data_IF_323330156374
#
_entry.id   IF_323330156374
#
_cell.length_a   1.000
_cell.length_b   1.000
_cell.length_c   1.000
_cell.angle_alpha   90.00
_cell.angle_beta   90.00
_cell.angle_gamma   90.00
#
_symmetry.space_group_name_H-M   'P 1'
#
loop_
_entity.id
_entity.type
_entity.pdbx_description
1 polymer ?
#
# COMPACT_ATOMS: atom_id res chain seq x y z
N UNK A 1 -63.27 37.77 15.22
CA UNK A 1 -62.99 37.15 14.13
C UNK A 1 -61.86 36.78 14.21
N UNK A 2 -60.42 35.37 13.98
CA UNK A 2 -59.11 35.11 13.87
C UNK A 2 -58.35 35.98 13.87
N UNK A 3 -57.83 36.20 15.05
CA UNK A 3 -56.29 36.56 14.86
C UNK A 3 -55.15 35.10 14.28
N UNK A 4 -54.65 35.38 13.52
CA UNK A 4 -53.95 34.65 12.81
C UNK A 4 -52.36 34.86 12.92
N UNK A 5 -51.90 34.27 14.01
CA UNK A 5 -50.49 34.12 14.57
C UNK A 5 -49.28 33.84 14.21
N UNK A 6 -49.01 35.01 12.84
CA UNK A 6 -47.94 34.73 11.87
C UNK A 6 -46.17 34.55 12.93
N UNK A 7 -46.26 33.62 13.81
CA UNK A 7 -45.01 33.90 14.73
C UNK A 7 -43.71 32.97 13.86
N UNK A 8 -43.92 32.58 12.83
CA UNK A 8 -42.88 31.79 12.20
C UNK A 8 -41.37 32.37 11.97
N UNK A 9 -41.56 33.97 11.59
CA UNK A 9 -40.32 34.47 10.20
C UNK A 9 -39.02 34.63 11.07
N UNK A 10 -38.50 34.58 12.41
CA UNK A 10 -37.82 34.94 13.31
C UNK A 10 -36.51 33.80 13.04
N UNK A 11 -37.17 32.64 13.96
CA UNK A 11 -36.44 31.16 13.57
C UNK A 11 -35.45 30.85 11.97
N UNK A 12 -36.71 30.76 11.45
CA UNK A 12 -36.57 30.35 10.23
C UNK A 12 -34.46 30.96 9.32
N UNK A 13 -34.84 32.24 9.81
CA UNK A 13 -33.23 33.01 9.68
C UNK A 13 -31.96 32.25 10.12
N UNK A 14 -32.08 32.11 11.83
CA UNK A 14 -31.10 31.62 12.42
C UNK A 14 -30.91 30.16 11.96
N UNK A 15 -32.11 29.09 11.75
CA UNK A 15 -32.12 27.71 11.13
C UNK A 15 -30.91 27.87 9.62
N UNK A 16 -31.96 28.93 8.57
CA UNK A 16 -30.98 28.79 7.12
C UNK A 16 -29.59 28.86 7.46
N UNK A 17 -29.12 30.00 8.60
CA UNK A 17 -27.79 30.61 8.91
C UNK A 17 -26.87 29.15 9.47
N UNK A 18 -27.53 28.38 10.12
CA UNK A 18 -27.00 27.15 11.03
C UNK A 18 -26.94 26.17 9.87
N UNK A 19 -28.08 25.79 9.18
CA UNK A 19 -28.25 24.70 7.76
C UNK A 19 -27.28 24.99 7.15
N UNK A 20 -26.79 26.54 6.80
CA UNK A 20 -25.92 27.10 5.67
C UNK A 20 -24.48 26.90 5.84
N UNK A 21 -24.25 27.05 7.42
CA UNK A 21 -22.60 26.68 8.27
C UNK A 21 -22.37 25.70 8.58
N UNK A 22 -23.18 24.46 8.58
CA UNK A 22 -23.11 23.12 8.84
C UNK A 22 -22.98 22.28 7.66
N UNK A 23 -23.68 22.80 6.57
CA UNK A 23 -23.55 21.90 5.30
C UNK A 23 -22.31 22.72 4.53
N UNK A 24 -21.57 24.04 4.70
CA UNK A 24 -20.46 24.42 4.53
C UNK A 24 -19.43 23.74 4.99
N UNK A 25 -19.54 23.50 6.18
CA UNK A 25 -18.40 22.78 6.91
C UNK A 25 -18.33 20.96 6.47
N UNK A 26 -19.65 20.79 6.35
CA UNK A 26 -19.99 19.06 5.46
C UNK A 26 -19.23 18.84 4.60
N UNK A 27 -18.99 20.50 3.52
CA UNK A 27 -18.35 20.30 2.18
C UNK A 27 -16.96 20.76 2.81
N UNK A 28 -16.32 21.67 3.69
CA UNK A 28 -15.26 21.59 3.53
C UNK A 28 -14.63 20.18 4.36
N UNK A 29 -15.07 19.41 4.98
CA UNK A 29 -14.92 18.03 5.56
C UNK A 29 -14.53 17.27 4.40
N UNK A 30 -15.83 17.28 3.66
CA UNK A 30 -15.53 16.19 2.26
C UNK A 30 -14.49 16.53 1.57
N UNK A 31 -14.06 17.70 1.41
CA UNK A 31 -12.92 18.48 0.15
C UNK A 31 -12.01 18.24 1.03
N UNK A 32 -11.14 18.30 2.06
CA UNK A 32 -10.20 17.64 3.30
C UNK A 32 -10.13 16.50 2.82
N UNK A 33 -10.87 15.20 3.39
CA UNK A 33 -11.23 13.72 3.17
C UNK A 33 -10.76 13.87 1.70
N UNK A 34 -11.21 14.33 0.87
CA UNK A 34 -11.12 13.92 -0.52
C UNK A 34 -9.27 14.02 -1.09
N UNK A 35 -8.97 14.85 -0.33
CA UNK A 35 -7.39 15.55 -0.49
C UNK A 35 -6.21 14.70 0.24
N UNK A 36 -6.73 14.08 1.81
CA UNK A 36 -5.90 13.58 2.16
C UNK A 36 -5.27 12.39 1.53
N UNK A 37 -4.43 12.82 2.02
CA UNK A 37 -3.46 11.18 1.48
C UNK A 37 -1.81 11.10 2.44
N UNK A 38 -1.35 9.67 2.38
CA UNK A 38 -0.98 9.35 3.82
C UNK A 38 0.70 10.07 3.55
N UNK A 39 1.55 10.32 2.27
CA UNK A 39 2.19 11.54 2.25
C UNK A 39 3.39 10.95 3.30
N UNK A 40 3.23 11.54 4.47
CA UNK A 40 4.17 11.74 5.80
C UNK A 40 4.03 11.36 6.73
N UNK A 41 3.05 10.71 6.74
CA UNK A 41 2.13 9.99 7.94
C UNK A 41 1.96 8.84 7.81
N UNK A 42 2.75 7.58 9.03
CA UNK A 42 1.96 6.25 9.85
C UNK A 42 0.54 5.80 8.79
N UNK A 43 0.25 4.62 8.65
CA UNK A 43 -0.71 4.26 8.10
C UNK A 43 -2.05 4.52 9.43
N UNK A 44 -1.62 4.17 10.94
CA UNK A 44 -2.28 4.53 12.46
C UNK A 44 -2.72 6.43 11.93
N UNK A 45 -2.06 7.04 11.91
CA UNK A 45 -2.05 8.44 11.92
C UNK A 45 -3.14 9.11 10.97
N UNK A 46 -2.71 8.47 9.66
CA UNK A 46 -4.19 8.60 8.55
C UNK A 46 -5.52 8.12 8.56
N UNK A 47 -5.33 6.88 9.07
CA UNK A 47 -6.73 5.91 9.51
C UNK A 47 -7.59 6.76 10.67
N UNK A 48 -6.74 7.84 12.03
CA UNK A 48 -7.21 8.18 12.98
C UNK A 48 -7.35 9.72 12.27
N UNK A 49 -6.88 10.24 11.18
CA UNK A 49 -7.29 11.53 10.74
C UNK A 49 -8.71 11.56 9.76
N UNK A 50 -8.66 9.94 9.14
CA UNK A 50 -10.16 9.84 8.16
C UNK A 50 -11.33 10.09 9.44
N UNK A 51 -10.90 8.56 10.16
CA UNK A 51 -12.03 8.82 11.60
C UNK A 51 -12.54 9.88 11.83
N UNK A 52 -11.47 10.83 12.53
CA UNK A 52 -11.70 12.57 12.93
C UNK A 52 -12.57 13.01 12.19
N UNK A 53 -12.80 13.07 10.42
CA UNK A 53 -13.28 13.62 10.02
C UNK A 53 -14.46 12.91 9.80
N UNK A 54 -15.21 11.26 9.37
CA UNK A 54 -15.83 10.82 9.59
C UNK A 54 -16.71 10.86 10.84
N UNK A 55 -16.38 11.48 12.26
CA UNK A 55 -17.10 11.77 13.23
C UNK A 55 -17.36 13.52 13.01
N UNK A 56 -16.45 13.94 12.67
CA UNK A 56 -17.15 15.91 12.19
C UNK A 56 -18.12 15.73 11.23
N UNK A 57 -18.41 14.75 10.57
CA UNK A 57 -19.25 14.79 9.42
C UNK A 57 -20.60 14.04 9.55
N UNK A 58 -20.58 12.95 10.45
CA UNK A 58 -21.45 12.49 11.32
C UNK A 58 -22.16 13.50 12.40
N UNK A 59 -21.14 14.58 13.31
CA UNK A 59 -21.81 15.36 14.18
C UNK A 59 -22.58 16.72 13.15
N UNK A 60 -22.07 16.92 11.98
CA UNK A 60 -23.02 17.70 11.20
C UNK A 60 -24.66 17.18 11.07
N UNK A 61 -25.06 15.94 11.18
CA UNK A 61 -26.56 15.09 10.71
C UNK A 61 -26.03 14.50 9.29
N UNK A 62 -25.03 14.33 9.17
CA UNK A 62 -24.75 13.46 7.49
C UNK A 62 -24.03 12.33 7.74
N UNK A 63 -24.27 11.07 8.44
CA UNK A 63 -23.44 10.24 8.58
C UNK A 63 -23.38 9.67 6.78
N UNK A 64 -21.68 8.95 6.95
CA UNK A 64 -21.04 8.00 5.90
C UNK A 64 -21.83 6.97 6.29
N UNK A 65 -21.85 5.76 5.19
CA UNK A 65 -22.40 4.36 5.19
C UNK A 65 -20.56 3.99 4.99
N UNK A 66 -20.47 2.76 6.00
CA UNK A 66 -19.01 2.56 6.14
C UNK A 66 -18.27 1.75 4.53
N UNK A 67 -19.52 1.54 3.93
CA UNK A 67 -18.70 1.48 2.23
C UNK A 67 -18.16 3.26 1.43
N UNK A 68 -18.81 3.99 1.56
CA UNK A 68 -18.47 5.84 1.97
C UNK A 68 -16.88 5.35 2.61
N UNK A 69 -16.94 5.10 3.89
CA UNK A 69 -15.47 5.33 4.73
C UNK A 69 -14.28 4.66 3.95
N UNK A 70 -15.15 3.12 3.66
CA UNK A 70 -13.88 2.34 2.72
C UNK A 70 -13.17 2.38 1.35
N UNK A 71 -14.37 3.39 0.79
CA UNK A 71 -14.13 4.10 -0.78
C UNK A 71 -13.35 4.86 -0.49
N UNK A 72 -13.21 6.04 0.50
CA UNK A 72 -12.64 7.18 0.50
C UNK A 72 -11.35 6.74 1.46
N UNK A 73 -10.99 5.90 2.07
CA UNK A 73 -10.10 5.42 2.80
C UNK A 73 -8.72 4.54 1.57
N UNK A 74 -9.64 3.78 0.83
CA UNK A 74 -8.83 3.39 -0.33
C UNK A 74 -8.45 4.70 -1.51
N UNK A 75 -9.23 5.78 -1.68
CA UNK A 75 -8.88 6.67 -2.38
C UNK A 75 -7.65 7.75 -2.12
N UNK A 76 -7.41 8.02 -0.86
CA UNK A 76 -6.10 8.81 -0.94
C UNK A 76 -4.97 8.12 -0.72
N UNK A 77 -5.13 6.88 -0.72
CA UNK A 77 -3.75 6.31 -0.60
C UNK A 77 -2.81 5.94 -2.14
N UNK A 78 -1.69 6.10 -2.12
CA UNK A 78 -0.94 6.51 -3.07
C UNK A 78 -0.37 5.08 -4.04
N UNK A 79 0.38 5.77 -5.07
CA UNK A 79 0.51 4.24 -5.90
C UNK A 79 1.12 2.86 -5.47
N UNK A 80 1.68 3.20 -4.18
CA UNK A 80 2.19 1.38 -4.17
C UNK A 80 1.32 0.74 -3.04
N UNK A 81 -0.24 1.35 -3.28
CA UNK A 81 -1.19 0.44 -2.56
C UNK A 81 -2.15 0.45 -3.61
N UNK A 82 -1.73 0.13 -4.90
CA UNK A 82 -2.01 0.03 -5.99
C UNK A 82 -2.80 -1.51 -6.34
N UNK A 83 -2.10 -2.63 -5.51
CA UNK A 83 -1.84 -4.12 -5.86
C UNK A 83 -3.35 -4.25 -4.66
N UNK A 84 -2.89 -3.41 -3.69
CA UNK A 84 -4.03 -3.43 -2.33
C UNK A 84 -5.92 -3.09 -2.96
N UNK A 85 -5.40 -1.75 -3.10
CA UNK A 85 -6.48 -1.45 -4.29
C UNK A 85 -7.54 -2.06 -5.06
N UNK A 86 -6.34 -3.26 -5.58
CA UNK A 86 -6.97 -4.23 -6.57
C UNK A 86 -7.11 -5.15 -5.83
N UNK A 87 -6.70 -6.11 -5.04
CA UNK A 87 -7.03 -7.24 -3.97
C UNK A 87 -8.34 -6.99 -2.99
N UNK A 88 -8.51 -5.61 -2.58
CA UNK A 88 -10.14 -4.76 -2.38
C UNK A 88 -10.56 -5.42 -3.06
N UNK A 89 -10.93 -4.78 -4.60
CA UNK A 89 -11.72 -4.71 -5.54
C UNK A 89 -12.06 -6.28 -6.33
N UNK A 90 -10.94 -7.04 -5.92
CA UNK A 90 -11.32 -8.50 -6.22
C UNK A 90 -12.04 -9.10 -5.44
N UNK A 91 -12.18 -8.76 -4.05
CA UNK A 91 -12.81 -9.88 -2.92
C UNK A 91 -14.13 -8.73 -3.03
N UNK A 92 -15.34 -10.41 -3.52
CA UNK A 92 -16.38 -9.83 -3.47
C UNK A 92 -17.65 -10.29 -1.96
N UNK A 93 -16.63 -10.09 -1.30
CA UNK A 93 -16.84 -10.08 0.23
C UNK A 93 -17.47 -8.81 0.55
N UNK A 94 -18.35 -8.36 1.72
CA UNK A 94 -18.90 -7.05 2.19
C UNK A 94 -17.89 -6.98 3.44
N UNK A 95 -16.61 -5.61 3.14
CA UNK A 95 -15.24 -5.92 3.51
C UNK A 95 -16.10 -4.75 5.11
N UNK A 96 -16.00 -5.20 6.09
CA UNK A 96 -16.06 -4.44 7.30
C UNK A 96 -14.60 -3.61 7.61
N UNK A 97 -15.37 -2.49 8.01
CA UNK A 97 -13.90 -1.68 8.51
C UNK A 97 -12.74 -1.86 9.21
N UNK A 98 -12.97 -2.91 10.30
CA UNK A 98 -12.20 -3.55 11.33
C UNK A 98 -11.45 -4.28 10.43
N UNK A 99 -11.87 -5.23 9.57
CA UNK A 99 -11.25 -6.00 8.28
C UNK A 99 -10.03 -5.20 7.38
N UNK A 100 -10.67 -3.94 6.82
CA UNK A 100 -9.71 -2.87 6.46
C UNK A 100 -8.63 -2.36 7.07
N UNK A 101 -8.58 -2.24 8.73
CA UNK A 101 -7.84 -2.07 9.35
C UNK A 101 -6.06 -2.59 9.64
N UNK A 102 -7.66 -4.07 9.78
CA UNK A 102 -6.11 -5.38 9.52
C UNK A 102 -5.11 -5.34 8.52
N UNK A 103 -6.38 -5.69 7.47
CA UNK A 103 -5.47 -5.57 6.36
C UNK A 103 -4.60 -4.21 5.43
N UNK A 104 -4.96 -3.15 6.01
CA UNK A 104 -3.88 -2.15 5.87
C UNK A 104 -2.57 -2.19 6.81
N UNK A 105 -3.09 -2.31 7.96
CA UNK A 105 -1.94 -2.68 8.71
C UNK A 105 -0.71 -3.94 8.76
N UNK A 106 -1.33 -4.86 7.97
CA UNK A 106 -0.93 -6.03 7.42
C UNK A 106 0.19 -5.36 5.91
N UNK A 107 -0.50 -4.31 5.09
CA UNK A 107 0.03 -3.91 4.23
C UNK A 107 1.52 -2.97 4.39
N UNK A 108 0.80 -2.56 5.46
CA UNK A 108 2.35 -1.31 5.62
C UNK A 108 3.43 -2.44 6.44
N UNK A 109 3.24 -3.51 6.54
CA UNK A 109 4.59 -4.41 7.64
C UNK A 109 4.93 -4.85 6.59
N UNK A 110 3.80 -5.33 5.28
CA UNK A 110 4.74 -6.07 3.86
C UNK A 110 5.55 -5.06 3.13
N UNK A 111 4.88 -4.16 2.70
CA UNK A 111 5.69 -2.35 2.20
C UNK A 111 7.01 -2.01 2.75
N UNK A 112 7.00 -2.37 4.54
CA UNK A 112 8.21 -2.08 4.92
C UNK A 112 9.03 -3.11 4.87
N UNK A 113 8.37 -4.37 4.40
CA UNK A 113 10.08 -5.59 4.45
C UNK A 113 10.35 -5.59 3.08
N UNK A 114 9.36 -4.78 2.25
CA UNK A 114 9.84 -4.94 0.51
C UNK A 114 10.78 -4.01 0.57
N UNK A 115 10.89 -2.64 1.11
CA UNK A 115 11.28 -1.58 0.91
C UNK A 115 13.12 -1.85 1.49
N UNK A 116 12.99 -2.60 2.29
CA UNK A 116 14.17 -3.72 3.09
C UNK A 116 15.25 -4.52 2.46
N UNK A 117 13.97 -5.07 1.89
CA UNK A 117 14.75 -6.27 0.41
C UNK A 117 15.27 -5.15 -0.53
N UNK A 118 14.65 -4.30 -1.06
CA UNK A 118 15.33 -3.96 -2.01
C UNK A 118 16.58 -3.20 -1.94
N UNK A 119 16.74 -2.76 -0.52
CA UNK A 119 18.01 -2.01 0.01
C UNK A 119 18.80 -3.33 0.13
N UNK A 120 18.84 -4.30 0.25
CA UNK A 120 19.54 -5.64 0.37
C UNK A 120 19.96 -5.94 -0.91
N UNK A 121 18.91 -6.31 -1.89
CA UNK A 121 19.06 -6.25 -3.14
C UNK A 121 20.11 -5.35 -4.22
N UNK A 122 20.01 -4.20 -3.76
CA UNK A 122 21.16 -3.13 -4.57
C UNK A 122 22.92 -3.63 -3.85
N UNK A 123 22.70 -4.18 -2.91
CA UNK A 123 24.27 -4.26 -2.69
C UNK A 123 25.30 -5.50 -2.94
N UNK A 124 24.39 -6.38 -3.77
CA UNK A 124 24.99 -7.72 -4.33
C UNK A 124 25.23 -7.85 -6.27
N UNK A 125 24.81 -6.34 -6.55
CA UNK A 125 25.35 -6.35 -7.90
C UNK A 125 26.77 -5.80 -8.24
N UNK A 126 27.93 -5.85 -7.43
CA UNK A 126 29.24 -5.93 -8.34
C UNK A 126 30.76 -7.17 -7.85
N UNK A 127 30.55 -8.38 -8.61
CA UNK A 127 31.43 -8.83 -8.17
C UNK A 127 32.26 -8.72 -9.04
N UNK A 128 32.84 -7.20 -9.83
CA UNK A 128 34.11 -7.02 -10.49
C UNK A 128 35.12 -6.60 -10.25
N UNK A 129 35.37 -7.68 -9.08
CA UNK A 129 37.07 -7.12 -8.59
C UNK A 129 37.73 -8.48 -9.10
N UNK A 130 38.86 -8.38 -10.11
CA UNK A 130 39.44 -9.18 -10.49
C UNK A 130 40.75 -9.71 -9.56
N UNK A 131 40.68 -11.01 -8.96
CA UNK A 131 41.75 -11.43 -8.37
C UNK A 131 42.67 -12.66 -9.31
N UNK A 132 43.87 -11.56 -10.20
CA UNK A 132 44.31 -12.66 -10.83
C UNK A 132 45.75 -13.32 -10.21
N UNK A 133 45.31 -14.63 -10.55
CA UNK A 133 47.35 -14.95 -10.70
C UNK A 133 48.44 -14.73 -9.28
N UNK A 134 48.36 -15.56 -8.91
CA UNK A 134 49.66 -15.57 -8.09
C UNK A 134 50.10 -16.95 -7.34
N UNK A 135 50.04 -17.86 -8.15
CA UNK A 135 50.59 -18.98 -7.83
C UNK A 135 51.04 -19.62 -8.95
N UNK A 136 52.29 -18.72 -8.68
CA UNK A 136 53.65 -19.50 -10.39
C UNK A 136 54.74 -20.29 -9.43
N UNK A 137 54.58 -21.92 -9.91
CA UNK A 137 55.59 -22.08 -9.71
C UNK A 137 56.48 -22.76 -11.46
N UNK A 138 57.34 -22.84 -12.13
CA UNK A 138 57.26 -23.15 -13.15
C UNK A 138 57.96 -24.10 -13.47
N UNK A 139 58.99 -24.51 -14.62
CA UNK A 139 58.96 -25.95 -15.42
C UNK A 139 59.94 -26.94 -15.54
N UNK A 140 60.11 -27.96 -16.13
CA UNK A 140 61.03 -29.00 -16.59
C UNK A 140 60.14 -29.62 -17.50
N UNK A 141 61.13 -29.91 -18.65
CA UNK A 141 61.25 -31.16 -20.51
C UNK A 141 62.44 -31.57 -20.16
N UNK A 142 62.48 -33.06 -20.59
CA UNK A 142 62.18 -32.88 -21.87
C UNK A 142 61.63 -35.05 -22.06
N UNK A 143 62.29 -35.48 -22.81
CA UNK A 143 61.34 -36.83 -23.29
C UNK A 143 61.74 -37.98 -23.36
N UNK A 144 61.12 -39.14 -23.87
CA UNK A 144 61.07 -40.16 -24.80
C UNK A 144 60.75 -41.24 -24.51
N UNK A 145 60.23 -41.51 -25.85
CA UNK A 145 59.58 -42.84 -26.58
C UNK A 145 58.89 -44.01 -25.85
N UNK A 146 57.54 -44.53 -26.96
CA UNK A 146 57.49 -45.94 -27.11
C UNK A 146 56.74 -47.28 -25.53
N UNK A 147 55.90 -47.58 -26.03
CA UNK A 147 55.73 -48.48 -27.06
C UNK A 147 53.83 -48.79 -27.51
N UNK A 148 53.70 -48.98 -28.38
CA UNK A 148 51.49 -48.91 -29.05
C UNK A 148 51.12 -50.59 -28.14
N UNK A 149 49.55 -50.19 -28.12
CA UNK A 149 48.63 -51.20 -27.72
C UNK A 149 48.06 -52.49 -28.34
N UNK A 150 46.97 -53.13 -28.44
CA UNK A 150 46.05 -53.23 -27.93
C UNK A 150 45.70 -54.19 -26.63
N UNK A 151 44.41 -55.43 -26.66
CA UNK A 151 43.94 -55.71 -27.52
C UNK A 151 42.50 -54.54 -27.32
N UNK A 152 41.05 -55.63 -27.28
CA UNK A 152 39.67 -55.13 -27.29
C UNK A 152 39.07 -56.18 -26.43
N UNK A 153 37.60 -56.34 -26.05
CA UNK A 153 36.78 -57.20 -25.88
C UNK A 153 35.52 -56.24 -25.57
N UNK A 154 34.41 -56.54 -26.48
CA UNK A 154 32.86 -56.11 -26.09
C UNK A 154 32.36 -57.18 -25.33
N UNK A 155 31.34 -56.79 -24.98
CA UNK A 155 30.09 -57.44 -24.58
C UNK A 155 28.85 -57.19 -24.83
N UNK A 156 27.65 -58.43 -24.97
CA UNK A 156 26.95 -57.83 -25.89
C UNK A 156 25.23 -57.79 -25.20
N UNK A 157 23.77 -57.28 -25.91
CA UNK A 157 23.01 -57.29 -25.56
C UNK A 157 21.75 -58.58 -25.05
N UNK A 158 21.21 -58.73 -23.99
CA UNK A 158 20.25 -59.70 -24.22
C UNK A 158 18.94 -58.88 -23.44
#
# INVERSE_FOLDING_TARGET
MFFVLTTAPKYGRIARRLQSSTHSRTIQFRNELHHLSIKNQTMSQYLLAIKSLVDAIVATGSPLDPEEVIFYTLHGLPSQYQAFKIAIRKNLQPLSLDDLYMLLSSKELNLAQEAIADLQNLQLTDPSTVLATYHGRGPVATPTMVVDPPPLLSSPAT
#
